data_IF_225492780386
#
_entry.id   IF_225492780386
#
_cell.length_a   1.000
_cell.length_b   1.000
_cell.length_c   1.000
_cell.angle_alpha   90.00
_cell.angle_beta   90.00
_cell.angle_gamma   90.00
#
_symmetry.space_group_name_H-M   'P 1'
#
loop_
_entity.id
_entity.type
_entity.pdbx_description
1 polymer ?
#
# COMPACT_ATOMS: atom_id res chain seq x y z
N UNK A 1 30.81 14.44 11.43
CA UNK A 1 30.42 12.90 11.85
C UNK A 1 30.47 12.67 10.47
N UNK A 2 31.22 11.86 10.02
CA UNK A 2 31.41 11.04 8.33
C UNK A 2 30.24 10.08 8.37
N UNK A 3 29.15 9.78 7.84
CA UNK A 3 28.52 9.13 6.94
C UNK A 3 27.86 8.03 7.61
N UNK A 4 26.68 8.23 8.66
CA UNK A 4 25.44 7.19 9.08
C UNK A 4 25.02 6.75 7.80
N UNK A 5 25.16 5.20 7.59
CA UNK A 5 24.59 4.76 6.89
C UNK A 5 23.03 4.49 6.60
N UNK A 6 22.38 5.25 7.63
CA UNK A 6 21.19 5.45 8.40
C UNK A 6 20.58 6.31 7.15
N UNK A 7 19.46 6.48 6.54
CA UNK A 7 18.86 7.00 5.93
C UNK A 7 17.33 7.46 6.98
N UNK A 8 17.30 8.62 7.39
CA UNK A 8 16.00 9.08 8.33
C UNK A 8 15.34 9.79 7.49
N UNK A 9 13.96 9.45 7.52
CA UNK A 9 13.32 10.69 6.76
C UNK A 9 11.95 11.22 7.70
N UNK A 10 12.23 12.32 7.55
CA UNK A 10 11.18 13.09 9.03
C UNK A 10 10.07 13.48 7.92
N UNK A 11 8.76 12.41 8.82
CA UNK A 11 7.32 12.89 7.85
C UNK A 11 6.83 14.28 8.66
N UNK A 12 6.25 15.15 8.43
CA UNK A 12 4.74 16.12 8.87
C UNK A 12 3.51 15.27 8.93
N UNK A 13 3.51 14.39 8.29
CA UNK A 13 2.30 13.62 8.17
C UNK A 13 2.25 12.13 8.15
N UNK A 14 1.48 11.29 8.78
CA UNK A 14 1.49 10.05 8.43
C UNK A 14 1.03 9.16 7.01
N UNK A 15 0.40 9.83 6.33
CA UNK A 15 0.42 10.00 4.84
C UNK A 15 0.19 11.22 4.08
N UNK A 16 0.27 10.99 2.92
CA UNK A 16 -0.37 12.40 2.05
C UNK A 16 -1.62 12.66 1.85
N UNK A 17 -1.73 14.17 2.05
CA UNK A 17 -2.92 14.53 2.18
C UNK A 17 -3.65 14.82 0.64
N UNK A 18 -3.20 14.34 -0.21
CA UNK A 18 -4.05 14.88 -1.77
C UNK A 18 -3.58 13.50 -2.16
N UNK A 19 -3.93 12.40 -1.98
CA UNK A 19 -3.32 11.25 -2.44
C UNK A 19 -4.89 11.08 -3.35
N UNK A 20 -4.27 10.73 -4.50
CA UNK A 20 -5.72 10.27 -5.75
C UNK A 20 -5.83 9.18 -5.32
N UNK A 21 -5.48 8.23 -4.45
CA UNK A 21 -5.56 6.66 -4.45
C UNK A 21 -6.67 6.71 -3.12
N UNK A 22 -6.38 6.68 -2.02
CA UNK A 22 -7.09 7.09 -0.99
C UNK A 22 -7.50 7.83 -0.45
N UNK A 23 -7.09 9.17 -0.40
CA UNK A 23 -7.96 10.33 -0.01
C UNK A 23 -6.82 10.92 1.24
N UNK A 24 -6.75 11.60 1.97
CA UNK A 24 -6.13 12.08 3.45
C UNK A 24 -6.54 11.14 4.45
N UNK A 25 -5.80 10.25 4.41
CA UNK A 25 -5.98 9.37 6.00
C UNK A 25 -5.88 9.22 6.85
N UNK A 26 -4.66 10.85 7.11
CA UNK A 26 -4.15 11.54 8.19
C UNK A 26 -5.46 11.39 9.04
N UNK A 27 -6.38 11.46 8.23
CA UNK A 27 -8.04 11.71 9.69
C UNK A 27 -8.52 10.86 10.34
N UNK A 28 -8.07 9.68 10.13
CA UNK A 28 -8.46 8.72 10.83
C UNK A 28 -7.09 8.61 12.43
N UNK A 29 -6.07 9.00 12.14
CA UNK A 29 -5.64 9.14 13.35
C UNK A 29 -5.73 10.45 14.09
N UNK A 30 -6.85 11.41 13.83
CA UNK A 30 -7.06 12.72 14.21
C UNK A 30 -7.27 12.32 16.32
N UNK A 31 -6.22 12.91 16.67
CA UNK A 31 -6.40 13.40 18.40
C UNK A 31 -5.26 12.15 18.81
N UNK A 32 -4.35 11.34 17.82
CA UNK A 32 -3.51 10.26 18.30
C UNK A 32 -2.47 10.85 18.82
N UNK A 33 -2.10 12.29 19.30
CA UNK A 33 -1.11 12.51 19.66
C UNK A 33 -1.57 12.81 21.07
N UNK A 34 -2.80 12.87 21.45
CA UNK A 34 -3.65 13.10 22.42
C UNK A 34 -3.28 11.85 23.44
N UNK A 35 -3.07 10.83 22.67
CA UNK A 35 -3.65 9.60 23.14
C UNK A 35 -1.73 8.78 23.30
N UNK A 36 -1.05 9.76 22.92
CA UNK A 36 0.19 9.27 22.58
C UNK A 36 0.94 8.49 24.05
N UNK A 37 1.79 7.40 23.88
CA UNK A 37 2.61 7.28 24.76
C UNK A 37 3.56 7.54 25.09
N UNK A 38 4.80 7.54 26.53
CA UNK A 38 5.87 8.02 26.22
C UNK A 38 6.57 5.71 26.30
N UNK A 39 7.87 6.19 25.92
CA UNK A 39 8.32 4.74 25.96
C UNK A 39 9.96 5.13 25.88
N UNK A 40 10.24 4.07 26.93
CA UNK A 40 12.05 4.23 26.87
C UNK A 40 12.71 3.32 25.58
N UNK A 41 13.25 3.78 25.15
CA UNK A 41 14.56 2.89 24.37
C UNK A 41 15.89 3.27 24.63
N UNK A 42 16.71 2.52 24.77
CA UNK A 42 17.98 3.09 24.84
C UNK A 42 18.25 3.95 25.69
N UNK A 43 17.59 4.36 27.11
CA UNK A 43 17.64 5.43 28.03
C UNK A 43 16.87 6.71 27.80
N UNK A 44 16.24 6.57 26.31
CA UNK A 44 15.47 7.60 25.67
C UNK A 44 14.51 7.37 25.69
N UNK A 45 13.90 8.42 26.49
CA UNK A 45 12.26 8.54 26.11
C UNK A 45 11.75 9.04 24.83
N UNK A 46 10.78 8.37 24.49
CA UNK A 46 10.33 8.58 22.81
C UNK A 46 8.51 8.15 22.70
N UNK A 47 7.97 9.54 22.49
CA UNK A 47 6.76 9.68 22.32
C UNK A 47 6.39 8.76 21.04
N UNK A 48 5.26 7.90 21.12
CA UNK A 48 4.74 7.31 19.71
C UNK A 48 3.17 7.10 20.07
N UNK A 49 2.57 6.69 19.01
CA UNK A 49 0.90 6.53 18.99
C UNK A 49 0.90 4.95 20.31
N UNK A 50 -0.46 5.04 21.03
CA UNK A 50 -0.25 4.06 21.60
C UNK A 50 -0.63 2.73 20.68
N UNK A 51 -0.96 1.93 21.30
CA UNK A 51 -1.14 0.14 20.86
C UNK A 51 -2.16 0.19 19.80
N UNK A 52 -3.15 0.75 19.64
CA UNK A 52 -4.55 0.47 18.52
C UNK A 52 -4.47 1.77 17.43
N UNK A 53 -3.40 2.68 17.66
CA UNK A 53 -3.24 3.51 16.62
C UNK A 53 -1.82 3.58 15.95
N UNK A 54 -1.73 2.24 16.66
CA UNK A 54 0.08 1.95 16.17
C UNK A 54 -0.20 0.55 15.24
N UNK A 55 -1.22 -0.07 16.10
CA UNK A 55 -1.97 -1.24 14.64
C UNK A 55 -2.53 -0.71 13.25
N UNK A 56 -3.40 0.27 13.85
CA UNK A 56 -4.08 0.78 12.63
C UNK A 56 -2.69 1.35 11.92
N UNK A 57 -1.84 1.79 12.05
CA UNK A 57 -0.93 2.48 10.82
C UNK A 57 -0.23 1.44 10.56
N UNK A 58 0.19 0.54 10.84
CA UNK A 58 0.83 -0.81 10.04
C UNK A 58 0.05 -1.39 9.29
N UNK A 59 -1.20 -1.67 9.78
CA UNK A 59 -2.65 -2.11 8.50
C UNK A 59 -2.46 -0.75 7.26
N UNK A 60 -3.04 0.34 7.35
CA UNK A 60 -3.02 1.15 7.03
C UNK A 60 -1.74 1.58 5.65
N UNK A 61 -0.62 1.54 6.37
CA UNK A 61 0.58 1.59 5.49
C UNK A 61 0.90 0.56 4.47
N UNK A 62 0.80 -0.65 5.05
CA UNK A 62 0.17 -1.96 3.90
C UNK A 62 -0.63 -1.91 3.16
N UNK A 63 -1.70 -1.24 3.71
CA UNK A 63 -3.12 -1.27 2.88
C UNK A 63 -2.49 -0.11 1.55
N UNK A 64 -1.95 1.11 1.63
CA UNK A 64 -1.51 1.82 1.22
C UNK A 64 -0.41 1.28 -0.29
N UNK A 65 0.55 0.39 0.45
CA UNK A 65 1.54 -0.51 -0.74
C UNK A 65 0.63 -1.05 -1.54
N UNK A 66 -0.20 -1.95 -0.95
CA UNK A 66 -1.10 -2.72 -1.56
C UNK A 66 -1.88 -1.86 -2.77
N UNK A 67 -2.57 -0.62 -2.65
CA UNK A 67 -2.96 -0.06 -4.00
C UNK A 67 -2.44 0.67 -4.93
N UNK A 68 -1.19 0.84 -4.59
CA UNK A 68 -0.01 1.09 -5.56
C UNK A 68 0.86 -0.22 -5.82
N UNK A 69 1.86 -0.69 -5.62
CA UNK A 69 2.52 -1.44 -6.44
C UNK A 69 2.57 -2.97 -5.94
N UNK A 70 1.96 -3.43 -4.72
CA UNK A 70 2.29 -4.07 -3.97
C UNK A 70 2.97 -3.94 -2.61
N UNK A 71 2.92 -5.05 -1.17
CA UNK A 71 3.68 -4.85 -0.45
C UNK A 71 4.23 -6.58 0.01
N UNK A 72 5.08 -6.41 0.92
CA UNK A 72 6.14 -7.49 0.95
C UNK A 72 5.75 -8.47 2.49
N UNK A 73 5.80 -9.12 2.63
CA UNK A 73 5.78 -10.38 3.74
C UNK A 73 6.18 -9.99 4.81
N UNK A 74 7.08 -9.49 4.95
CA UNK A 74 7.52 -8.58 6.06
C UNK A 74 6.66 -7.76 6.84
N UNK A 75 5.72 -6.98 6.22
CA UNK A 75 4.84 -6.43 6.79
C UNK A 75 3.72 -6.87 7.33
N UNK A 76 3.66 -7.85 6.92
CA UNK A 76 2.30 -8.95 6.91
C UNK A 76 3.18 -9.18 8.61
N UNK A 77 4.18 -9.59 8.69
CA UNK A 77 4.92 -10.36 9.92
C UNK A 77 5.06 -9.67 10.72
N UNK A 78 5.34 -8.24 10.60
CA UNK A 78 5.22 -6.92 11.84
C UNK A 78 4.09 -6.64 12.48
N UNK A 79 3.23 -7.21 11.76
CA UNK A 79 1.57 -6.56 11.74
C UNK A 79 1.21 -7.48 12.66
N UNK A 80 1.48 -9.34 12.45
CA UNK A 80 0.98 -10.20 13.41
C UNK A 80 2.02 -10.37 14.62
N UNK A 81 3.35 -9.81 14.54
CA UNK A 81 4.34 -9.75 15.74
C UNK A 81 3.96 -9.19 16.87
N UNK A 82 3.29 -7.67 16.41
CA UNK A 82 2.79 -6.57 16.97
C UNK A 82 1.18 -6.83 17.82
N UNK A 83 0.56 -7.36 17.10
CA UNK A 83 -0.89 -7.93 17.50
C UNK A 83 -0.80 -8.99 18.72
N UNK A 84 0.54 -10.05 18.26
CA UNK A 84 0.71 -11.22 19.50
C UNK A 84 1.28 -10.39 20.86
N UNK A 85 2.01 -8.93 20.98
CA UNK A 85 2.91 -8.66 21.72
C UNK A 85 2.04 -8.03 22.44
N UNK A 86 0.45 -7.01 21.66
CA UNK A 86 0.63 -5.77 22.20
C UNK A 86 -1.57 -6.46 22.92
N UNK A 87 -1.99 -7.28 21.72
CA UNK A 87 -3.42 -7.77 21.16
C UNK A 87 -4.40 -7.04 22.45
N UNK A 88 -3.70 -7.50 23.58
CA UNK A 88 -4.48 -6.77 24.92
C UNK A 88 -4.97 -5.56 25.28
N UNK A 89 -4.02 -4.38 24.86
CA UNK A 89 -4.21 -3.40 24.96
C UNK A 89 -4.63 -2.55 23.73
N UNK A 90 -4.74 -3.29 22.45
CA UNK A 90 -5.46 -3.24 21.65
C UNK A 90 -7.08 -2.66 21.26
N UNK A 91 -7.37 -1.74 21.28
CA UNK A 91 -9.07 -1.78 20.69
C UNK A 91 -9.25 -1.88 19.17
N UNK A 92 -9.70 -3.74 19.53
CA UNK A 92 -10.08 -4.05 18.03
C UNK A 92 -10.95 -3.43 17.08
N UNK A 93 -12.22 -3.16 17.76
CA UNK A 93 -13.67 -2.72 17.47
C UNK A 93 -13.47 -1.60 16.64
N UNK A 94 -12.28 -0.87 17.48
CA UNK A 94 -11.92 0.62 16.75
C UNK A 94 -10.95 0.54 15.58
N UNK A 95 -10.14 0.02 15.60
CA UNK A 95 -9.38 -0.85 14.70
C UNK A 95 -10.36 -0.85 13.46
N UNK A 96 -11.26 -2.10 13.58
CA UNK A 96 -11.90 -2.57 12.68
C UNK A 96 -13.29 -0.82 12.06
N UNK A 97 -13.55 -0.33 12.61
CA UNK A 97 -14.19 0.86 12.30
C UNK A 97 -13.69 1.60 11.42
N UNK A 98 -12.66 1.78 11.45
CA UNK A 98 -11.37 2.56 10.61
C UNK A 98 -11.47 1.79 9.50
N UNK A 99 -11.17 0.49 9.34
CA UNK A 99 -10.53 0.04 8.41
C UNK A 99 -12.20 -0.25 7.60
N UNK A 100 -13.34 0.01 8.04
CA UNK A 100 -14.53 -0.16 7.17
C UNK A 100 -14.80 1.32 6.66
N UNK A 101 -14.25 2.41 7.35
CA UNK A 101 -14.23 3.76 6.98
C UNK A 101 -13.38 3.85 5.50
N UNK A 102 -12.73 2.97 4.99
CA UNK A 102 -11.48 3.24 4.20
C UNK A 102 -11.92 2.21 3.15
N UNK A 103 -12.63 1.28 3.25
CA UNK A 103 -12.80 -0.25 2.48
C UNK A 103 -11.78 -0.82 2.69
N UNK A 104 -11.41 -0.89 3.98
CA UNK A 104 -9.90 -1.88 4.05
C UNK A 104 -9.85 -3.13 4.98
N UNK A 105 -11.25 -3.36 5.66
CA UNK A 105 -11.23 -4.25 6.45
C UNK A 105 -11.44 -5.65 5.77
N UNK A 106 -11.80 -5.72 4.69
CA UNK A 106 -11.58 -7.19 4.26
C UNK A 106 -10.10 -7.54 3.95
N UNK A 107 -9.35 -6.56 3.49
CA UNK A 107 -7.84 -6.68 3.23
C UNK A 107 -7.32 -6.71 4.88
N UNK A 108 -7.48 -6.23 5.35
CA UNK A 108 -6.78 -5.90 6.86
C UNK A 108 -6.81 -7.37 7.64
N UNK A 109 -8.14 -7.98 7.83
CA UNK A 109 -8.75 -9.88 8.26
C UNK A 109 -8.40 -11.02 7.42
N UNK A 110 -7.64 -10.40 5.80
CA UNK A 110 -7.40 -11.45 5.24
C UNK A 110 -5.51 -11.37 5.35
N UNK A 111 -5.23 -10.63 6.21
CA UNK A 111 -3.81 -10.50 6.45
C UNK A 111 -3.49 -11.17 7.54
N UNK A 112 -4.43 -10.72 8.52
CA UNK A 112 -4.19 -11.72 9.64
C UNK A 112 -4.63 -13.11 9.11
N UNK A 113 -5.57 -13.35 8.45
CA UNK A 113 -5.88 -14.84 8.07
C UNK A 113 -4.74 -15.90 7.59
N UNK A 114 -3.82 -14.68 6.06
CA UNK A 114 -2.52 -15.13 5.80
C UNK A 114 -1.58 -15.24 7.01
N UNK A 115 -1.48 -14.01 7.81
CA UNK A 115 -0.53 -14.81 9.14
C UNK A 115 -0.58 -15.61 10.12
N UNK A 116 -2.14 -16.14 10.50
CA UNK A 116 -2.82 -17.22 11.09
C UNK A 116 -2.26 -18.71 10.55
N UNK A 117 -2.27 -18.61 9.08
CA UNK A 117 -2.31 -19.52 8.69
C UNK A 117 -0.67 -20.24 8.26
N UNK A 118 0.01 -18.80 8.01
CA UNK A 118 1.29 -19.16 7.16
C UNK A 118 2.69 -18.04 7.95
N UNK A 119 2.59 -17.26 9.32
CA UNK A 119 3.00 -17.24 10.13
C UNK A 119 3.08 -17.74 11.64
N UNK A 120 3.32 -16.26 12.33
CA UNK A 120 3.29 -17.16 13.74
C UNK A 120 1.77 -16.04 14.28
N UNK A 121 0.92 -15.73 14.03
CA UNK A 121 -0.02 -15.15 14.45
C UNK A 121 -0.91 -15.86 15.00
N UNK A 122 -0.94 -15.54 16.40
CA UNK A 122 -1.79 -16.59 17.46
C UNK A 122 -3.17 -15.48 17.86
N UNK A 123 -4.31 -15.86 17.08
CA UNK A 123 -5.59 -14.71 17.59
C UNK A 123 -6.02 -15.22 19.15
N UNK A 124 -5.36 -16.10 20.15
CA UNK A 124 -5.59 -16.21 21.27
C UNK A 124 -4.83 -15.32 22.06
N UNK A 125 -3.28 -15.51 21.73
CA UNK A 125 -3.06 -14.58 22.39
C UNK A 125 -2.82 -13.45 21.76
N UNK A 126 -3.23 -12.82 20.88
CA UNK A 126 -3.41 -11.24 20.34
C UNK A 126 -5.16 -10.83 20.83
N UNK A 127 -5.75 -11.46 21.26
CA UNK A 127 -7.14 -11.35 21.30
C UNK A 127 -7.88 -10.94 20.82
N UNK A 128 -7.59 -11.62 19.53
CA UNK A 128 -8.09 -11.47 18.10
C UNK A 128 -9.88 -11.72 18.17
N UNK A 129 -10.74 -10.57 17.77
CA UNK A 129 -11.80 -10.95 17.84
C UNK A 129 -12.28 -12.02 16.77
N UNK A 130 -13.88 -12.99 17.19
CA UNK A 130 -14.28 -13.57 16.26
C UNK A 130 -14.82 -12.53 15.31
N UNK A 131 -15.49 -11.68 15.33
CA UNK A 131 -16.13 -10.95 14.36
C UNK A 131 -15.40 -10.15 13.35
N UNK A 132 -13.94 -10.33 13.33
CA UNK A 132 -13.01 -9.75 12.53
C UNK A 132 -12.68 -11.20 11.15
N UNK A 133 -13.25 -12.05 11.54
CA UNK A 133 -13.48 -13.06 10.96
C UNK A 133 -14.14 -13.45 9.67
N UNK A 134 -15.28 -12.21 9.98
CA UNK A 134 -16.47 -12.33 9.12
C UNK A 134 -16.00 -11.83 7.73
N UNK A 135 -14.72 -10.49 8.20
CA UNK A 135 -14.13 -10.06 6.99
C UNK A 135 -13.14 -10.34 6.32
N UNK A 136 -12.60 -11.54 6.64
CA UNK A 136 -12.05 -12.36 5.67
C UNK A 136 -12.33 -13.25 4.76
N UNK A 137 -10.98 -13.10 3.52
CA UNK A 137 -11.52 -13.24 2.72
C UNK A 137 -10.47 -14.83 2.13
N UNK A 138 -10.58 -15.79 1.15
CA UNK A 138 -9.95 -16.34 0.37
C UNK A 138 -7.79 -16.02 0.83
N UNK A 139 -7.44 -16.83 1.47
CA UNK A 139 -5.76 -16.18 1.38
C UNK A 139 -5.20 -16.30 0.16
N UNK A 140 -5.26 -17.48 -0.17
CA UNK A 140 -4.60 -17.97 -1.65
C UNK A 140 -3.98 -16.52 -2.66
N UNK A 141 -4.97 -16.07 -3.69
CA UNK A 141 -5.07 -14.85 -4.01
C UNK A 141 -4.10 -13.65 -3.71
N UNK A 142 -4.18 -13.70 -2.35
CA UNK A 142 -3.46 -12.62 -1.65
C UNK A 142 -2.15 -12.96 -1.34
N UNK A 143 -1.98 -14.03 -1.29
CA UNK A 143 -0.34 -14.61 -0.84
C UNK A 143 0.43 -14.89 -2.16
N UNK A 144 -0.37 -14.88 -3.10
CA UNK A 144 0.07 -15.13 -4.45
C UNK A 144 0.71 -13.44 -4.98
N UNK A 145 0.10 -12.34 -4.53
CA UNK A 145 -0.11 -11.04 -4.77
C UNK A 145 1.42 -11.16 -4.10
N UNK A 146 1.16 -11.12 -3.14
CA UNK A 146 2.41 -10.96 -1.50
C UNK A 146 3.75 -11.87 -2.21
N UNK A 147 3.72 -12.85 -2.74
CA UNK A 147 5.07 -13.66 -3.01
C UNK A 147 5.82 -12.98 -4.33
N UNK A 148 4.68 -12.40 -5.30
CA UNK A 148 5.11 -12.23 -6.27
C UNK A 148 5.63 -10.62 -6.17
N UNK A 149 5.46 -9.86 -5.02
CA UNK A 149 6.03 -8.89 -4.57
C UNK A 149 7.52 -8.66 -3.86
N UNK A 150 7.94 -10.10 -3.23
CA UNK A 150 9.10 -10.61 -2.93
C UNK A 150 9.00 -10.08 -0.91
N UNK A 151 10.17 -10.44 -0.52
CA UNK A 151 10.01 -10.40 1.00
C UNK A 151 9.95 -8.78 1.40
N UNK A 152 10.14 -7.77 0.52
CA UNK A 152 10.23 -6.05 0.96
C UNK A 152 9.72 -5.46 -0.09
N UNK A 153 8.87 -5.94 -0.87
CA UNK A 153 7.55 -5.76 -1.59
C UNK A 153 8.64 -4.31 -2.62
N UNK A 154 9.56 -5.30 -3.07
CA UNK A 154 10.35 -4.94 -4.21
C UNK A 154 9.40 -5.11 -5.49
N UNK A 155 9.26 -3.82 -6.07
CA UNK A 155 8.38 -4.18 -7.28
C UNK A 155 9.74 -4.26 -8.41
N UNK A 156 9.17 -5.56 -8.84
CA UNK A 156 10.09 -5.69 -10.29
C UNK A 156 9.05 -4.56 -11.32
N UNK A 157 9.64 -4.50 -12.32
CA UNK A 157 9.46 -3.01 -13.35
C UNK A 157 8.29 -3.73 -13.94
N UNK A 158 7.57 -4.76 -14.44
CA UNK A 158 6.41 -5.15 -14.55
C UNK A 158 5.40 -5.34 -13.53
N UNK A 159 5.94 -5.16 -12.16
CA UNK A 159 4.84 -4.38 -11.07
C UNK A 159 4.66 -2.95 -10.80
N UNK A 160 5.77 -2.39 -11.32
CA UNK A 160 5.62 -1.37 -11.06
C UNK A 160 4.58 -0.52 -12.42
N UNK A 161 4.92 -1.19 -13.78
CA UNK A 161 3.96 -0.72 -14.46
C UNK A 161 2.38 -1.32 -14.40
N UNK A 162 2.62 -2.47 -14.06
CA UNK A 162 0.98 -3.13 -13.54
C UNK A 162 0.56 -1.74 -12.19
N UNK A 163 1.30 -1.12 -11.52
CA UNK A 163 0.63 -0.37 -10.44
C UNK A 163 -0.03 0.83 -11.18
N UNK A 164 0.29 1.07 -12.40
CA UNK A 164 -0.82 2.26 -13.29
C UNK A 164 -2.28 1.92 -13.57
N UNK A 165 -2.14 0.47 -14.01
CA UNK A 165 -3.64 -0.31 -14.05
C UNK A 165 -4.57 -0.49 -12.49
N UNK A 166 -3.83 -0.55 -11.26
CA UNK A 166 -3.81 -0.32 -10.50
C UNK A 166 -4.56 0.57 -9.98
N UNK A 167 -4.02 1.38 -9.90
CA UNK A 167 -4.27 3.15 -9.53
C UNK A 167 -5.75 3.62 -10.33
N UNK A 168 -5.42 3.56 -11.77
CA UNK A 168 -6.83 3.90 -12.46
C UNK A 168 -7.94 3.27 -12.03
N UNK A 169 -7.84 1.90 -11.53
CA UNK A 169 -9.04 0.95 -11.76
C UNK A 169 -9.92 1.68 -9.96
N UNK A 170 -8.55 2.25 -9.08
CA UNK A 170 -9.34 2.76 -7.95
C UNK A 170 -9.29 3.99 -8.11
N UNK A 171 -8.96 5.13 -9.28
CA UNK A 171 -9.44 6.06 -9.16
C UNK A 171 -10.46 6.92 -10.09
N UNK A 172 -10.40 5.80 -10.98
CA UNK A 172 -11.44 6.46 -12.48
C UNK A 172 -12.54 4.78 -12.74
N UNK A 173 -12.31 4.02 -11.79
CA UNK A 173 -13.08 2.55 -11.53
C UNK A 173 -13.14 1.36 -13.12
N UNK A 174 -12.46 2.19 -13.89
CA UNK A 174 -11.66 1.25 -15.06
C UNK A 174 -10.67 1.33 -15.78
N UNK A 175 -9.77 0.78 -16.24
CA UNK A 175 -9.01 0.32 -16.41
C UNK A 175 -8.76 0.76 -17.57
N UNK A 176 -7.99 1.79 -17.83
CA UNK A 176 -8.04 2.83 -19.30
C UNK A 176 -6.68 2.58 -19.50
N UNK A 177 -6.69 1.65 -20.71
CA UNK A 177 -4.73 0.95 -21.30
C UNK A 177 -4.59 2.48 -22.33
N UNK A 178 -5.74 2.95 -22.83
CA UNK A 178 -5.23 4.69 -23.43
C UNK A 178 -4.61 5.52 -22.46
N UNK A 179 -5.24 5.97 -21.45
CA UNK A 179 -4.83 6.94 -20.41
C UNK A 179 -3.31 6.70 -20.05
N UNK A 180 -2.97 5.48 -19.98
CA UNK A 180 -1.69 4.65 -19.42
C UNK A 180 -0.72 5.15 -20.53
N UNK A 181 -1.11 5.17 -21.58
CA UNK A 181 -0.63 4.92 -23.20
C UNK A 181 0.04 6.67 -23.34
N UNK A 182 -0.97 7.77 -23.08
CA UNK A 182 -1.40 9.02 -23.48
C UNK A 182 -1.65 9.72 -22.41
N UNK A 183 -0.62 9.65 -21.26
CA UNK A 183 -1.56 10.34 -20.24
C UNK A 183 -1.43 11.77 -20.12
N UNK A 184 -2.10 12.72 -20.02
CA UNK A 184 -2.41 13.90 -19.71
C UNK A 184 -1.03 15.00 -19.55
N UNK A 185 -1.02 15.91 -19.67
CA UNK A 185 -0.11 16.97 -20.09
C UNK A 185 0.85 17.00 -18.53
N UNK A 186 -0.48 17.25 -17.48
CA UNK A 186 -0.12 17.48 -16.06
C UNK A 186 0.95 16.20 -15.65
N UNK A 187 0.61 15.05 -15.87
CA UNK A 187 1.45 13.70 -15.49
C UNK A 187 2.88 13.35 -15.83
N UNK A 188 3.35 14.51 -17.18
CA UNK A 188 4.33 14.26 -17.84
C UNK A 188 5.44 15.35 -17.36
N UNK A 189 4.79 16.77 -16.79
CA UNK A 189 5.61 17.66 -16.94
C UNK A 189 6.76 17.41 -15.97
N UNK A 190 6.68 16.83 -15.12
CA UNK A 190 7.81 16.38 -14.06
C UNK A 190 8.75 15.68 -14.70
N UNK A 191 8.48 15.03 -15.82
CA UNK A 191 9.16 13.98 -16.65
C UNK A 191 9.74 14.66 -17.90
N UNK A 192 8.79 15.49 -18.24
CA UNK A 192 9.38 16.64 -19.58
C UNK A 192 9.13 17.94 -19.50
N UNK A 193 10.05 18.66 -18.45
CA UNK A 193 9.95 20.54 -18.30
C UNK A 193 9.72 20.92 -19.00
N UNK A 194 10.05 20.53 -20.50
CA UNK A 194 9.16 21.75 -21.95
C UNK A 194 7.87 21.68 -21.58
N UNK A 195 6.97 20.38 -21.29
CA UNK A 195 5.84 20.33 -21.43
C UNK A 195 4.74 21.56 -20.51
N UNK A 196 5.77 22.00 -19.15
CA UNK A 196 5.28 23.29 -19.01
C UNK A 196 5.39 24.91 -19.95
N UNK A 197 6.16 24.87 -20.65
CA UNK A 197 6.11 25.91 -21.65
C UNK A 197 5.28 26.12 -22.53
N UNK A 198 5.24 24.51 -22.91
CA UNK A 198 5.03 24.20 -24.64
C UNK A 198 4.21 23.04 -24.91
N UNK A 199 2.88 23.13 -24.08
CA UNK A 199 1.95 22.25 -23.91
C UNK A 199 1.61 21.51 -25.30
N UNK A 200 1.68 22.04 -26.56
CA UNK A 200 1.53 21.68 -27.46
C UNK A 200 2.73 20.23 -28.03
N UNK A 201 3.77 20.36 -27.37
CA UNK A 201 5.03 19.51 -27.64
C UNK A 201 4.03 18.13 -27.02
N UNK A 202 3.15 18.02 -26.32
CA UNK A 202 2.41 16.48 -25.84
C UNK A 202 2.56 15.49 -26.88
N UNK A 203 2.21 15.55 -27.93
CA UNK A 203 2.31 13.94 -29.09
C UNK A 203 3.55 13.78 -28.77
N UNK A 204 4.60 14.53 -29.16
CA UNK A 204 6.33 14.62 -28.94
C UNK A 204 6.54 13.74 -27.32
N UNK A 205 6.17 14.31 -26.49
CA UNK A 205 6.37 13.87 -25.24
C UNK A 205 5.80 12.58 -24.97
N UNK A 206 4.61 11.98 -25.65
CA UNK A 206 4.07 10.54 -25.84
C UNK A 206 4.64 9.57 -26.87
N UNK A 207 5.26 10.14 -27.87
CA UNK A 207 6.15 9.09 -28.59
C UNK A 207 7.78 9.01 -27.99
N UNK A 208 8.69 10.13 -27.41
CA UNK A 208 9.61 9.15 -26.24
C UNK A 208 9.16 8.71 -25.50
N UNK A 209 8.26 8.90 -25.00
CA UNK A 209 7.86 8.03 -24.17
C UNK A 209 7.14 6.66 -24.66
N UNK A 210 6.81 6.21 -25.36
CA UNK A 210 6.21 4.86 -25.86
C UNK A 210 7.97 4.12 -26.66
N UNK A 211 9.10 5.12 -27.12
CA UNK A 211 10.19 4.75 -27.94
C UNK A 211 10.95 4.30 -26.45
N UNK A 212 10.99 5.14 -25.52
CA UNK A 212 11.58 4.50 -24.08
C UNK A 212 11.67 3.53 -23.72
N UNK A 213 9.54 2.83 -23.59
CA UNK A 213 8.79 1.73 -23.33
C UNK A 213 9.25 1.04 -24.43
N UNK A 214 9.73 0.95 -25.94
CA UNK A 214 9.74 0.03 -26.82
C UNK A 214 11.60 -0.53 -26.92
N UNK A 215 12.14 0.42 -26.20
CA UNK A 215 13.92 0.37 -26.06
C UNK A 215 13.97 -0.55 -24.48
N UNK A 216 13.73 -0.39 -23.42
CA UNK A 216 13.44 -0.98 -22.40
C UNK A 216 13.06 -2.00 -22.52
N UNK A 217 12.28 -2.57 -23.31
CA UNK A 217 11.14 -3.95 -23.71
C UNK A 217 12.36 -5.13 -24.18
N UNK A 218 13.28 -4.63 -24.79
CA UNK A 218 14.99 -5.17 -24.93
C UNK A 218 15.32 -5.77 -23.84
N UNK A 219 15.22 -5.57 -22.86
CA UNK A 219 16.04 -5.64 -21.59
C UNK A 219 15.34 -5.92 -20.41
N UNK A 220 14.44 -7.32 -20.53
CA UNK A 220 14.00 -8.10 -19.52
C UNK A 220 12.48 -7.66 -19.10
N UNK A 221 11.96 -7.40 -20.28
CA UNK A 221 10.27 -7.10 -19.55
C UNK A 221 8.98 -7.63 -20.47
N UNK A 222 8.56 -8.68 -20.26
CA UNK A 222 7.01 -9.06 -20.98
C UNK A 222 6.28 -8.47 -20.51
N UNK A 223 5.46 -7.33 -21.43
CA UNK A 223 4.60 -6.74 -21.55
C UNK A 223 3.39 -7.32 -21.34
N UNK A 224 2.83 -8.48 -21.75
CA UNK A 224 2.11 -9.90 -21.23
C UNK A 224 1.99 -10.01 -19.68
N UNK A 225 3.18 -9.73 -19.24
CA UNK A 225 3.19 -10.50 -17.76
C UNK A 225 2.55 -8.67 -16.95
N UNK A 226 3.07 -7.66 -17.27
CA UNK A 226 2.90 -6.64 -16.67
C UNK A 226 1.41 -6.46 -16.59
N UNK A 227 0.25 -6.63 -17.70
CA UNK A 227 -1.15 -7.27 -18.17
C UNK A 227 -1.33 -8.11 -17.01
N UNK A 228 -1.15 -9.01 -17.25
CA UNK A 228 -1.22 -10.08 -16.49
C UNK A 228 -1.56 -10.03 -14.77
N UNK A 229 -0.41 -9.41 -14.34
CA UNK A 229 -0.05 -9.00 -12.99
C UNK A 229 -1.62 -7.43 -12.44
N UNK A 230 -1.44 -6.82 -13.41
CA UNK A 230 -2.72 -5.75 -13.43
C UNK A 230 -4.07 -6.03 -13.19
N UNK A 231 -4.14 -7.16 -14.11
CA UNK A 231 -5.58 -7.77 -14.33
C UNK A 231 -5.75 -8.90 -13.14
N UNK A 232 -4.88 -8.91 -12.56
CA UNK A 232 -4.93 -10.11 -10.94
C UNK A 232 -4.87 -8.98 -10.00
N UNK A 233 -4.40 -8.13 -9.65
CA UNK A 233 -4.78 -7.15 -8.20
C UNK A 233 -5.62 -6.01 -9.11
N UNK A 234 -6.43 -5.82 -9.91
CA UNK A 234 -7.60 -5.71 -10.13
C UNK A 234 -8.98 -6.17 -9.86
N UNK A 235 -8.71 -7.53 -9.91
CA UNK A 235 -9.52 -8.63 -9.83
C UNK A 235 -9.09 -8.82 -7.66
N UNK A 236 -8.31 -8.66 -7.51
CA UNK A 236 -7.98 -8.57 -5.96
C UNK A 236 -8.84 -7.42 -5.63
N UNK A 237 -8.43 -6.59 -5.67
CA UNK A 237 -9.57 -4.94 -5.46
C UNK A 237 -10.73 -5.07 -5.49
N UNK A 238 -11.65 -5.84 -6.29
CA UNK A 238 -12.76 -6.31 -6.60
C UNK A 238 -13.65 -7.33 -5.05
N UNK A 239 -12.41 -8.06 -5.48
CA UNK A 239 -12.45 -9.30 -4.23
C UNK A 239 -12.84 -8.70 -2.88
N UNK A 240 -11.94 -7.63 -2.70
CA UNK A 240 -12.04 -6.99 -1.28
C UNK A 240 -12.90 -5.85 -1.50
N UNK A 241 -13.81 -5.66 -2.43
CA UNK A 241 -14.91 -4.25 -1.96
C UNK A 241 -14.26 -3.20 -2.10
N UNK A 242 -12.86 -2.85 -2.56
CA UNK A 242 -12.77 -1.63 -2.57
C UNK A 242 -13.02 -0.94 -3.75
N UNK A 243 -13.16 -1.66 -4.68
CA UNK A 243 -13.61 -0.81 -6.00
C UNK A 243 -15.49 -1.75 -6.71
N UNK A 244 -16.00 -1.17 -7.43
CA UNK A 244 -16.88 -1.63 -8.26
C UNK A 244 -16.46 -2.74 -9.16
#
# INVERSE_FOLDING_TARGET
>A
MAGSPLHIELHANLFATDSAVYGDWNRLFAGCWDRAVCREFGGVEILGPNHTDHLLYLICHAYKHFLHSGFGLRQVADMALYANAWGSEICWEQVLEKCLQIRGAHFAATLFAVAERYLTFDPVRACYPASWKEYALETDPLLEDLFGAGIFGGATESRRHSSNMTLNAVTEGKPNLLSQMLPPKRKLEKQFPYLQDKGWLLPVAWTQRLWRYATNLRQDNDPTEAVKIGNQRVALLRQYKIID
#
